data_IF_519959083131
#
_entry.id   IF_519959083131
#
_cell.length_a   1.000
_cell.length_b   1.000
_cell.length_c   1.000
_cell.angle_alpha   90.00
_cell.angle_beta   90.00
_cell.angle_gamma   90.00
#
_symmetry.space_group_name_H-M   'P 1'
#
loop_
_entity.id
_entity.type
_entity.pdbx_description
1 polymer ?
#
# COMPACT_ATOMS: atom_id res chain seq x y z
N UNK A 1 10.37 12.68 -10.38
CA UNK A 1 9.35 11.94 -11.11
C UNK A 1 10.01 10.47 -10.50
N UNK A 2 9.19 9.10 -9.94
CA UNK A 2 10.30 7.43 -9.54
C UNK A 2 9.30 6.87 -10.35
N UNK A 3 10.21 5.88 -10.86
CA UNK A 3 10.01 4.99 -11.64
C UNK A 3 9.00 3.80 -11.04
N UNK A 4 7.86 2.97 -11.28
CA UNK A 4 7.28 1.96 -10.47
C UNK A 4 6.77 0.99 -11.45
N UNK A 5 7.39 0.09 -11.10
CA UNK A 5 7.17 -1.71 -11.69
C UNK A 5 6.03 -2.06 -11.36
N UNK A 6 5.39 -2.77 -11.55
CA UNK A 6 3.68 -3.23 -11.00
C UNK A 6 3.97 -4.88 -11.05
N UNK A 7 3.96 -5.54 -10.30
CA UNK A 7 4.24 -7.05 -10.06
C UNK A 7 3.21 -7.87 -9.54
N UNK A 8 2.64 -9.43 -10.16
CA UNK A 8 1.83 -10.07 -9.85
C UNK A 8 2.68 -11.30 -9.57
N UNK A 9 2.30 -12.17 -8.14
CA UNK A 9 2.54 -12.95 -7.96
C UNK A 9 2.06 -14.28 -9.34
N UNK A 10 2.79 -14.94 -9.70
CA UNK A 10 2.64 -16.27 -10.67
C UNK A 10 1.13 -16.93 -10.29
N UNK A 11 0.23 -17.06 -10.94
CA UNK A 11 -0.57 -18.08 -10.16
C UNK A 11 -1.79 -17.15 -9.51
N UNK A 12 -1.65 -16.01 -9.14
CA UNK A 12 -3.24 -15.20 -8.31
C UNK A 12 -4.01 -15.00 -9.41
N UNK A 13 -5.13 -15.27 -9.25
CA UNK A 13 -6.04 -14.54 -10.82
C UNK A 13 -6.13 -13.16 -10.70
N UNK A 14 -5.31 -12.43 -11.37
CA UNK A 14 -5.72 -11.23 -11.15
C UNK A 14 -4.62 -10.32 -12.33
N UNK A 15 -4.99 -9.88 -13.13
CA UNK A 15 -4.93 -8.75 -14.45
C UNK A 15 -3.59 -8.07 -13.80
N UNK A 16 -2.99 -8.09 -14.05
CA UNK A 16 -1.20 -7.28 -13.92
C UNK A 16 -1.46 -5.47 -14.22
N UNK A 17 -2.37 -5.71 -15.61
CA UNK A 17 -2.18 -4.02 -15.96
C UNK A 17 -3.18 -3.65 -15.37
N UNK A 18 -4.70 -4.26 -15.18
CA UNK A 18 -5.54 -3.99 -14.44
C UNK A 18 -5.02 -3.31 -12.85
N UNK A 19 -4.28 -4.23 -12.29
CA UNK A 19 -3.33 -4.30 -10.64
C UNK A 19 -2.50 -2.55 -11.39
N UNK A 20 -1.92 -2.75 -12.38
CA UNK A 20 -1.15 -1.58 -12.57
C UNK A 20 -1.24 -0.25 -13.16
N UNK A 21 -2.83 -0.11 -13.47
CA UNK A 21 -3.63 0.73 -13.46
C UNK A 21 -3.80 1.67 -12.51
N UNK A 22 -4.39 0.99 -11.76
CA UNK A 22 -5.04 0.74 -10.16
C UNK A 22 -4.56 1.71 -9.30
N UNK A 23 -2.52 0.95 -9.61
CA UNK A 23 -1.76 1.22 -8.28
C UNK A 23 -0.95 2.60 -9.07
N UNK A 24 -1.18 3.17 -10.15
CA UNK A 24 -0.66 4.36 -10.92
C UNK A 24 -1.70 5.65 -10.68
N UNK A 25 -2.91 4.87 -10.74
CA UNK A 25 -4.44 6.00 -10.62
C UNK A 25 -4.01 6.19 -8.98
N UNK A 26 -3.93 5.82 -8.60
CA UNK A 26 -3.73 5.99 -6.27
C UNK A 26 -2.72 6.73 -6.47
N UNK A 27 -1.36 6.54 -6.74
CA UNK A 27 -0.27 7.16 -6.33
C UNK A 27 -0.24 8.91 -6.53
N UNK A 28 -1.02 8.59 -8.42
CA UNK A 28 -1.02 10.14 -8.67
C UNK A 28 -2.51 11.15 -8.56
N UNK A 29 -3.05 10.24 -8.00
CA UNK A 29 -4.14 11.00 -7.27
C UNK A 29 -3.87 12.10 -6.36
N UNK A 30 -4.35 13.37 -6.74
CA UNK A 30 -4.23 14.85 -5.92
C UNK A 30 -4.15 14.36 -4.78
N UNK A 31 -4.87 13.60 -3.98
CA UNK A 31 -4.87 13.11 -2.64
C UNK A 31 -3.83 12.43 -2.06
N UNK A 32 -3.15 11.92 -3.18
CA UNK A 32 -2.05 10.83 -3.11
C UNK A 32 -0.49 11.51 -2.53
N UNK A 33 0.81 11.34 -2.93
CA UNK A 33 2.13 11.55 -2.32
C UNK A 33 2.41 13.17 -3.28
N UNK A 34 2.05 13.43 -4.18
CA UNK A 34 1.98 14.36 -4.89
C UNK A 34 2.46 15.55 -4.11
N UNK A 35 1.36 16.09 -3.29
CA UNK A 35 1.31 17.04 -2.26
C UNK A 35 2.34 16.82 -1.26
N UNK A 36 2.25 15.93 -0.40
CA UNK A 36 3.14 15.59 0.82
C UNK A 36 4.94 15.93 0.60
N UNK A 37 5.47 15.42 -0.62
CA UNK A 37 6.44 14.52 -0.85
C UNK A 37 6.98 15.55 -2.49
N UNK A 38 5.99 15.66 -2.79
CA UNK A 38 6.29 16.39 -4.36
C UNK A 38 6.99 15.24 -5.09
N UNK A 39 6.61 14.10 -5.17
CA UNK A 39 6.79 13.16 -6.33
C UNK A 39 5.82 12.95 -7.14
N UNK A 40 6.10 12.32 -8.24
CA UNK A 40 5.23 12.09 -9.13
C UNK A 40 5.27 10.40 -9.42
N UNK A 41 4.79 9.78 -10.14
CA UNK A 41 5.33 7.90 -10.20
C UNK A 41 5.18 7.67 -11.71
N UNK A 42 5.91 7.23 -12.64
CA UNK A 42 5.47 6.72 -13.95
C UNK A 42 5.65 5.29 -13.90
N UNK A 43 5.18 4.47 -14.72
CA UNK A 43 5.14 2.78 -14.80
C UNK A 43 6.48 2.44 -15.53
N UNK A 44 7.12 1.54 -15.23
CA UNK A 44 8.21 1.14 -16.20
C UNK A 44 7.67 -0.79 -16.24
N UNK A 45 8.32 -1.03 -16.61
CA UNK A 45 8.81 -2.23 -16.68
C UNK A 45 10.26 -2.82 -16.50
N UNK A 46 10.99 -2.00 -16.29
CA UNK A 46 12.72 -2.01 -15.99
C UNK A 46 12.62 -2.79 -14.87
N UNK A 47 13.88 -3.53 -14.53
CA UNK A 47 13.78 -4.15 -13.60
C UNK A 47 14.46 -3.52 -12.60
N UNK A 48 15.09 -2.40 -12.83
CA UNK A 48 15.72 -0.75 -12.12
C UNK A 48 14.91 0.20 -11.66
N UNK A 49 13.61 -0.10 -11.70
CA UNK A 49 12.34 0.78 -11.23
C UNK A 49 13.05 0.95 -9.83
N UNK A 50 12.84 2.75 -9.54
CA UNK A 50 12.67 2.94 -8.38
C UNK A 50 11.86 2.78 -7.26
N UNK A 51 10.59 1.83 -7.20
CA UNK A 51 9.85 1.61 -6.49
C UNK A 51 9.20 -0.11 -6.90
N UNK A 52 9.40 -1.07 -6.66
CA UNK A 52 8.01 -2.07 -7.04
C UNK A 52 7.01 -2.24 -6.26
N UNK A 53 5.71 -2.56 -6.48
CA UNK A 53 4.90 -3.25 -5.86
C UNK A 53 4.43 -4.38 -6.58
N UNK A 54 4.34 -4.87 -5.71
CA UNK A 54 4.25 -6.67 -5.64
C UNK A 54 2.97 -6.65 -4.94
N UNK A 55 2.21 -7.83 -5.78
CA UNK A 55 0.79 -8.45 -4.97
C UNK A 55 1.27 -9.55 -5.35
N UNK A 56 0.79 -10.23 -3.85
CA UNK A 56 1.60 -11.75 -3.54
C UNK A 56 0.71 -12.36 -2.21
N UNK A 57 0.80 -13.40 -2.55
CA UNK A 57 -0.50 -14.47 -1.63
C UNK A 57 0.43 -14.72 0.00
N UNK A 58 -0.20 -14.43 0.70
CA UNK A 58 0.07 -14.08 2.46
C UNK A 58 1.65 -15.35 2.79
N UNK A 59 1.30 -16.60 1.87
CA UNK A 59 2.86 -17.25 2.24
C UNK A 59 4.05 -16.09 1.42
N UNK A 60 3.79 -16.05 0.10
CA UNK A 60 5.10 -15.46 -0.23
C UNK A 60 4.89 -14.02 0.38
N UNK A 61 4.45 -13.46 0.88
CA UNK A 61 4.36 -11.68 1.56
C UNK A 61 5.20 -12.30 2.81
N UNK A 62 5.07 -13.06 3.33
CA UNK A 62 5.43 -13.63 4.46
C UNK A 62 6.99 -14.06 4.72
N UNK A 63 7.21 -14.34 3.20
CA UNK A 63 8.96 -14.66 2.78
C UNK A 63 9.43 -13.36 2.39
N UNK A 64 9.08 -12.37 1.64
CA UNK A 64 9.18 -11.07 0.95
C UNK A 64 9.68 -10.04 1.74
N UNK A 65 8.21 -9.95 3.21
CA UNK A 65 8.55 -9.07 4.16
C UNK A 65 9.75 -9.37 5.38
N UNK A 66 10.31 -11.00 5.69
CA UNK A 66 10.84 -10.98 6.42
C UNK A 66 12.29 -9.98 6.83
N UNK A 67 12.59 -10.10 8.03
CA UNK A 67 12.21 -10.41 9.77
C UNK A 67 10.72 -9.76 9.68
N UNK A 68 9.99 -9.11 9.20
CA UNK A 68 9.12 -8.53 9.79
C UNK A 68 7.64 -9.70 9.75
N UNK A 69 6.99 -9.80 10.90
CA UNK A 69 5.91 -11.05 11.02
C UNK A 69 4.76 -10.56 10.38
N UNK A 70 4.31 -10.41 9.14
CA UNK A 70 3.52 -10.17 8.55
C UNK A 70 1.72 -11.27 8.74
N UNK A 71 2.10 -12.50 9.39
CA UNK A 71 1.36 -13.50 10.28
C UNK A 71 0.57 -13.77 8.59
N UNK A 72 0.78 -13.80 7.48
CA UNK A 72 0.18 -14.08 6.42
C UNK A 72 -1.14 -12.77 5.89
N UNK A 73 -0.82 -12.37 6.73
CA UNK A 73 -2.39 -11.56 6.91
C UNK A 73 -1.96 -9.49 6.58
N UNK A 74 -0.59 -9.43 6.62
CA UNK A 74 -0.22 -7.89 6.37
C UNK A 74 0.61 -7.80 5.51
N UNK A 75 0.81 -6.56 4.57
CA UNK A 75 1.50 -6.22 3.38
C UNK A 75 2.78 -5.94 4.32
N UNK A 76 3.74 -5.22 3.61
CA UNK A 76 5.22 -4.46 4.09
C UNK A 76 5.23 -3.49 3.13
N UNK A 77 6.24 -2.47 3.34
CA UNK A 77 6.98 -1.49 2.70
C UNK A 77 8.43 -1.55 3.09
N UNK A 78 9.64 -1.64 2.16
CA UNK A 78 10.87 -1.23 2.62
C UNK A 78 11.41 -0.33 1.97
N UNK A 79 12.01 1.09 2.51
CA UNK A 79 13.10 2.09 1.77
C UNK A 79 14.25 2.08 1.43
N UNK A 80 14.38 0.66 1.91
CA UNK A 80 15.95 0.29 1.74
C UNK A 80 16.43 -0.25 0.41
N UNK A 81 15.04 -0.98 0.25
CA UNK A 81 14.92 -2.19 -0.69
C UNK A 81 14.18 -1.64 -2.51
N UNK A 82 13.27 -0.85 -1.83
CA UNK A 82 12.46 0.22 -2.46
C UNK A 82 11.34 -0.55 -2.69
N UNK A 83 10.63 -1.96 -2.45
CA UNK A 83 9.66 -2.92 -2.40
C UNK A 83 8.97 -2.55 -1.73
N UNK A 84 7.20 -2.67 -2.11
CA UNK A 84 6.17 -2.51 -1.15
C UNK A 84 5.45 -3.60 -1.85
N UNK A 85 5.23 -4.74 -1.19
CA UNK A 85 4.68 -5.54 -1.02
C UNK A 85 2.86 -5.83 -0.31
N UNK A 86 2.03 -6.10 -1.07
CA UNK A 86 0.87 -6.43 -1.21
C UNK A 86 -0.04 -7.53 -0.95
N UNK A 87 -0.22 -7.91 0.10
CA UNK A 87 -1.11 -9.04 0.53
C UNK A 87 -2.29 -9.28 -0.19
N UNK A 88 -2.09 -10.41 -1.26
CA UNK A 88 -3.59 -10.42 -1.99
C UNK A 88 -4.86 -10.50 -1.27
N UNK A 89 -4.57 -11.42 0.18
CA UNK A 89 -6.31 -11.60 0.62
C UNK A 89 -6.76 -10.62 1.07
N UNK A 90 -5.64 -9.08 1.66
CA UNK A 90 -6.38 -8.16 2.07
C UNK A 90 -6.73 -7.10 0.65
N UNK A 91 -5.98 -7.80 -0.19
CA UNK A 91 -6.02 -6.81 -1.39
C UNK A 91 -8.02 -7.00 -2.22
N UNK A 92 -7.88 -8.27 -1.78
CA UNK A 92 -9.35 -8.71 -2.25
C UNK A 92 -10.78 -8.53 -1.12
N UNK A 93 -10.12 -9.10 0.26
CA UNK A 93 -11.50 -8.59 1.26
C UNK A 93 -11.20 -7.61 1.74
N UNK A 94 -9.87 -6.73 2.17
CA UNK A 94 -10.22 -5.54 2.99
C UNK A 94 -9.49 -5.96 4.34
N UNK A 95 -9.28 -5.27 5.34
CA UNK A 95 -9.49 -5.46 6.69
C UNK A 95 -10.82 -5.26 7.25
N UNK A 96 -11.39 -6.10 8.47
CA UNK A 96 -12.20 -5.95 9.20
C UNK A 96 -12.38 -4.79 9.91
N UNK A 97 -11.01 -4.16 10.66
CA UNK A 97 -10.76 -3.05 11.96
C UNK A 97 -10.95 -1.90 10.39
N UNK A 98 -10.86 -1.89 8.86
CA UNK A 98 -11.20 -0.62 8.07
C UNK A 98 -12.72 -0.75 7.60
N UNK A 99 -13.75 -1.47 8.04
CA UNK A 99 -14.72 -1.90 7.48
C UNK A 99 -15.03 -2.20 6.19
N UNK A 100 -16.29 -2.08 5.57
CA UNK A 100 -16.48 -2.90 3.85
C UNK A 100 -16.29 -1.90 2.78
N UNK A 101 -15.51 -1.09 2.97
CA UNK A 101 -14.75 -0.30 2.12
C UNK A 101 -13.86 -0.72 1.12
N UNK A 102 -13.67 -2.01 0.41
CA UNK A 102 -12.81 -2.33 -0.22
C UNK A 102 -11.63 -1.69 -1.37
N UNK A 103 -12.87 -1.07 -1.93
CA UNK A 103 -12.72 0.16 -2.48
C UNK A 103 -11.19 1.52 -1.99
N UNK A 104 -11.76 1.86 -1.14
CA UNK A 104 -10.70 3.00 -0.33
C UNK A 104 -10.03 2.81 0.32
N UNK A 105 -9.77 1.11 0.80
CA UNK A 105 -8.81 -0.34 1.39
C UNK A 105 -7.41 -0.27 0.29
N UNK A 106 -7.93 -0.54 -0.55
CA UNK A 106 -6.92 -0.42 -1.30
C UNK A 106 -6.05 0.24 -1.96
N UNK A 107 -6.97 1.65 -1.78
CA UNK A 107 -6.21 3.08 -2.06
C UNK A 107 -5.24 3.34 -0.83
N UNK A 108 -6.17 2.79 0.74
CA UNK A 108 -4.64 2.74 1.80
C UNK A 108 -3.42 1.99 1.24
N UNK A 109 -3.94 0.59 1.22
CA UNK A 109 -2.92 -0.16 1.00
C UNK A 109 -1.72 0.07 0.57
N UNK A 110 -1.88 0.73 -1.08
CA UNK A 110 -1.17 0.93 -2.15
C UNK A 110 -0.39 2.50 -1.16
N UNK A 111 -1.03 3.03 -0.73
CA UNK A 111 -0.49 4.61 -0.73
C UNK A 111 0.20 4.37 0.85
N UNK A 112 -0.10 3.25 2.12
CA UNK A 112 0.42 2.95 3.13
C UNK A 112 2.00 2.20 2.56
N UNK A 113 1.77 1.10 2.09
CA UNK A 113 3.02 0.56 1.52
C UNK A 113 4.17 1.39 0.95
N UNK A 114 3.62 2.01 -0.13
CA UNK A 114 4.56 2.92 -1.44
C UNK A 114 5.04 4.35 0.21
N UNK A 115 4.20 4.31 1.27
CA UNK A 115 4.45 5.56 1.84
C UNK A 115 5.99 5.03 3.08
N UNK A 116 5.67 3.71 3.42
CA UNK A 116 7.17 3.08 3.94
C UNK A 116 8.00 3.16 2.95
N UNK A 117 8.14 2.96 2.32
CA UNK A 117 9.01 2.94 0.44
C UNK A 117 9.70 4.39 0.51
N UNK A 118 8.54 5.19 0.87
CA UNK A 118 9.02 6.64 1.19
C UNK A 118 9.97 7.23 1.81
N UNK A 119 10.16 6.25 2.76
CA UNK A 119 10.41 6.76 4.53
C UNK A 119 9.71 7.31 5.39
N UNK A 120 8.23 7.14 5.16
CA UNK A 120 7.33 7.21 6.30
C UNK A 120 7.16 6.29 7.46
N UNK A 121 7.27 6.79 8.21
CA UNK A 121 7.06 5.28 9.49
C UNK A 121 5.60 5.21 9.97
N UNK A 122 4.85 4.72 10.86
CA UNK A 122 3.56 4.38 11.11
C UNK A 122 3.52 5.76 12.25
N UNK A 123 2.05 6.71 11.73
CA UNK A 123 1.62 7.53 12.68
C UNK A 123 0.41 6.68 13.75
N UNK A 124 -0.60 7.40 14.53
CA UNK A 124 -1.25 7.35 15.35
C UNK A 124 -2.04 8.12 15.26
N UNK A 125 -3.55 7.43 15.80
CA UNK A 125 -4.77 8.33 15.35
C UNK A 125 -4.50 9.30 16.52
N UNK A 126 -4.71 10.61 15.63
CA UNK A 126 -4.36 12.00 16.70
C UNK A 126 -6.00 12.04 17.61
N UNK A 127 -7.00 11.98 17.14
CA UNK A 127 -8.10 11.81 17.96
C UNK A 127 -9.18 10.87 17.28
N UNK A 128 -10.15 10.79 18.54
CA UNK A 128 -11.26 9.86 18.37
C UNK A 128 -12.17 10.60 17.59
N UNK A 129 -12.49 10.14 16.08
CA UNK A 129 -13.22 10.35 15.60
C UNK A 129 -12.40 11.05 14.35
N UNK A 130 -11.33 11.85 14.91
CA UNK A 130 -10.71 12.27 13.44
C UNK A 130 -10.00 11.36 12.06
N UNK A 131 -9.95 12.04 11.23
CA UNK A 131 -9.49 11.30 9.74
C UNK A 131 -8.23 10.69 9.98
N UNK A 132 -8.37 9.34 10.14
CA UNK A 132 -6.72 8.22 9.91
C UNK A 132 -5.54 9.21 9.46
N UNK A 133 -4.45 9.76 9.77
CA UNK A 133 -3.16 9.81 8.27
C UNK A 133 -2.94 8.31 8.55
N UNK A 134 -2.71 8.22 6.57
CA UNK A 134 -2.43 6.84 6.15
C UNK A 134 -1.79 5.91 6.36
N UNK A 135 -0.86 6.56 7.31
CA UNK A 135 0.40 5.82 7.93
C UNK A 135 -0.01 5.38 8.98
N UNK A 136 -0.98 5.32 9.80
CA UNK A 136 -2.20 4.56 10.48
C UNK A 136 -2.40 2.84 10.15
N UNK A 137 -1.99 2.13 11.48
CA UNK A 137 -2.04 0.95 10.92
C UNK A 137 -3.19 0.28 10.71
N UNK A 138 -3.95 0.94 9.79
CA UNK A 138 -5.75 0.56 9.67
C UNK A 138 -6.13 -1.06 9.45
N UNK A 139 -4.68 -1.79 8.91
CA UNK A 139 -5.12 -3.08 8.33
C UNK A 139 -5.42 -4.28 9.50
N UNK A 140 -4.81 -3.30 10.91
CA UNK A 140 -4.74 -3.88 12.42
C UNK A 140 -5.94 -3.26 13.50
N UNK A 141 -5.56 -1.71 13.31
CA UNK A 141 -6.97 -1.15 14.23
C UNK A 141 -6.52 0.76 13.69
N UNK A 142 -8.11 0.86 13.22
CA UNK A 142 -7.92 2.67 12.77
C UNK A 142 -7.67 3.26 14.33
N UNK A 143 -7.63 2.50 15.38
CA UNK A 143 -7.41 3.48 17.40
C UNK A 143 -8.51 4.33 17.57
N UNK A 144 -9.95 4.09 16.81
CA UNK A 144 -10.85 5.08 17.11
C UNK A 144 -11.00 6.41 15.95
N UNK A 145 -10.03 6.56 14.90
CA UNK A 145 -9.91 7.55 14.15
C UNK A 145 -11.19 6.81 13.06
N UNK A 146 -11.76 7.76 11.84
CA UNK A 146 -12.12 7.17 11.02
C UNK A 146 -11.34 6.72 9.90
N UNK A 147 -11.47 5.52 8.85
CA UNK A 147 -10.64 4.77 8.11
C UNK A 147 -10.23 6.04 7.08
N UNK A 148 -9.15 5.85 6.35
CA UNK A 148 -8.91 6.61 5.44
C UNK A 148 -7.58 6.39 4.51
N UNK A 149 -8.16 6.58 3.42
CA UNK A 149 -7.05 5.98 2.17
C UNK A 149 -5.78 6.54 1.58
N UNK A 150 -6.44 7.75 2.30
CA UNK A 150 -4.89 9.03 1.14
C UNK A 150 -4.21 9.75 1.98
N UNK A 151 -2.97 10.16 1.91
CA UNK A 151 -2.06 10.82 2.15
C UNK A 151 -2.51 12.37 2.39
N UNK A 152 -3.72 12.54 1.50
CA UNK A 152 -4.41 14.17 2.00
C UNK A 152 -5.79 13.89 1.96
N UNK A 153 -6.36 13.82 2.86
CA UNK A 153 -8.08 13.54 3.16
C UNK A 153 -8.77 14.69 2.85
#
# INVERSE_FOLDING_TARGET
>A
MRSVRVEVEQGLPVDGEVLATAVLATLNDPRGWSGPDGVTFSRTAADDASIRVVLASPATTDRMCAPLATEGKYSCGNSVSGVAVLNFERWVLGAPDFGDDVATYRQYLVNHEVGHVLGHGHEDCPAPGAVAPVMVQQSISAQGCLTNGWPVP
#
